data_IF_485899749320
#
_entry.id   IF_485899749320
#
_cell.length_a   1.000
_cell.length_b   1.000
_cell.length_c   1.000
_cell.angle_alpha   90.00
_cell.angle_beta   90.00
_cell.angle_gamma   90.00
#
_symmetry.space_group_name_H-M   'P 1'
#
loop_
_entity.id
_entity.type
_entity.pdbx_description
1 polymer ?
#
# COMPACT_ATOMS: atom_id res chain seq x y z
N UNK A 1 -4.79 17.44 9.27
CA UNK A 1 -5.35 15.99 8.84
C UNK A 1 -5.35 15.26 7.68
N UNK A 2 -5.29 14.40 7.94
CA UNK A 2 -5.07 13.33 6.29
C UNK A 2 -6.09 12.45 6.48
N UNK A 3 -6.17 11.74 4.86
CA UNK A 3 -7.43 10.87 4.53
C UNK A 3 -6.71 9.64 4.12
N UNK A 4 -7.68 8.38 4.23
CA UNK A 4 -6.97 7.45 3.36
C UNK A 4 -8.36 6.89 2.77
N UNK A 5 -8.08 6.61 1.61
CA UNK A 5 -9.09 6.11 0.14
C UNK A 5 -8.31 5.03 -0.82
N UNK A 6 -9.40 4.12 -0.40
CA UNK A 6 -9.35 2.98 -1.42
C UNK A 6 -9.56 2.51 -2.76
N UNK A 7 -8.74 2.75 -3.51
CA UNK A 7 -9.21 2.40 -4.93
C UNK A 7 -9.30 1.23 -5.65
N UNK A 8 -10.68 1.01 -5.83
CA UNK A 8 -10.67 -0.62 -6.82
C UNK A 8 -11.04 -0.48 -7.99
N UNK A 9 -11.67 -1.34 -8.83
CA UNK A 9 -11.79 -1.33 -10.41
C UNK A 9 -12.04 -0.17 -11.21
N UNK A 10 -13.55 -0.07 -10.47
CA UNK A 10 -14.76 0.92 -10.62
C UNK A 10 -14.76 2.41 -10.12
N UNK A 11 -13.15 2.33 -9.38
CA UNK A 11 -13.06 4.11 -8.90
C UNK A 11 -12.33 4.30 -9.95
N UNK A 12 -13.36 6.06 -10.47
CA UNK A 12 -12.72 7.08 -11.89
C UNK A 12 -11.28 7.51 -11.06
N UNK A 13 -10.29 7.99 -11.77
CA UNK A 13 -8.92 8.33 -11.70
C UNK A 13 -9.44 9.99 -11.75
N UNK A 14 -10.31 10.60 -12.63
CA UNK A 14 -10.71 11.60 -12.11
C UNK A 14 -11.66 12.01 -10.73
N UNK A 15 -12.46 11.47 -10.47
CA UNK A 15 -12.99 11.38 -9.26
C UNK A 15 -12.57 11.58 -8.18
N UNK A 16 -11.12 10.69 -7.77
CA UNK A 16 -10.25 10.61 -6.72
C UNK A 16 -9.36 12.29 -7.45
N UNK A 17 -8.61 12.67 -8.05
CA UNK A 17 -8.29 13.92 -8.49
C UNK A 17 -9.20 15.32 -8.06
N UNK A 18 -10.24 14.93 -7.95
CA UNK A 18 -11.42 16.08 -7.68
C UNK A 18 -11.51 16.06 -6.39
N UNK A 19 -11.90 14.53 -6.09
CA UNK A 19 -11.76 14.38 -4.30
C UNK A 19 -10.63 14.98 -4.15
N UNK A 20 -9.27 15.24 -4.02
CA UNK A 20 -7.80 15.14 -3.61
C UNK A 20 -8.07 16.78 -3.75
N UNK A 21 -8.37 17.86 -5.05
CA UNK A 21 -8.63 19.08 -4.87
C UNK A 21 -9.45 19.39 -3.86
N UNK A 22 -10.25 18.81 -4.01
CA UNK A 22 -11.45 19.27 -2.74
C UNK A 22 -10.80 19.66 -1.38
N UNK A 23 -10.79 18.53 -0.93
CA UNK A 23 -9.96 17.77 0.26
C UNK A 23 -8.31 18.72 0.76
N UNK A 24 -7.72 19.13 -0.40
CA UNK A 24 -6.82 20.19 -0.05
C UNK A 24 -7.05 21.29 0.00
N UNK A 25 -7.79 22.09 -1.19
CA UNK A 25 -8.14 23.61 -1.53
C UNK A 25 -9.02 23.97 -0.56
N UNK A 26 -10.22 23.18 -0.34
CA UNK A 26 -11.49 23.56 0.42
C UNK A 26 -11.35 23.06 2.39
N UNK A 27 -10.67 21.83 2.17
CA UNK A 27 -11.15 21.05 3.35
C UNK A 27 -9.47 21.93 4.80
N UNK A 28 -8.60 21.99 3.32
CA UNK A 28 -7.44 21.96 4.06
C UNK A 28 -6.33 21.22 4.86
N UNK A 29 -6.39 19.65 3.85
CA UNK A 29 -5.81 18.47 4.59
C UNK A 29 -4.57 18.55 4.20
N UNK A 30 -3.52 17.96 5.19
CA UNK A 30 -2.18 17.96 4.76
C UNK A 30 -1.59 16.84 4.28
N UNK A 31 -2.87 16.06 3.64
CA UNK A 31 -2.17 15.11 2.19
C UNK A 31 -2.90 13.83 2.41
N UNK A 32 -3.09 13.36 1.68
CA UNK A 32 -3.96 11.90 1.34
C UNK A 32 -3.39 10.48 0.78
N UNK A 33 -3.82 9.41 2.01
CA UNK A 33 -3.14 8.17 1.29
C UNK A 33 -4.17 7.48 0.34
N UNK A 34 -3.82 7.06 -0.66
CA UNK A 34 -4.65 6.54 -1.60
C UNK A 34 -3.79 5.32 -2.01
N UNK A 35 -4.59 4.06 -1.59
CA UNK A 35 -3.89 2.95 -1.78
C UNK A 35 -5.16 1.67 -2.53
N UNK A 36 -4.56 0.58 -3.23
CA UNK A 36 -5.84 -0.65 -3.98
C UNK A 36 -6.28 -1.15 -2.84
N UNK A 37 -7.26 -1.52 -3.07
CA UNK A 37 -8.34 -2.21 -2.32
C UNK A 37 -8.06 -3.71 -2.73
N UNK A 38 -7.98 -4.61 -1.95
CA UNK A 38 -7.62 -5.93 -1.78
C UNK A 38 -8.87 -6.97 -1.50
N UNK A 39 -8.69 -7.94 -2.36
CA UNK A 39 -9.80 -9.19 -2.39
C UNK A 39 -9.96 -9.94 -1.16
N UNK A 40 -11.12 -9.53 -0.43
CA UNK A 40 -11.45 -10.84 0.84
C UNK A 40 -12.25 -11.08 -0.01
N UNK A 41 -12.46 -12.73 0.53
CA UNK A 41 -13.83 -13.73 0.14
C UNK A 41 -15.04 -12.80 -0.13
N UNK A 42 -15.14 -12.00 0.64
CA UNK A 42 -16.34 -11.86 0.84
C UNK A 42 -17.08 -10.51 -0.20
N UNK A 43 -15.89 -9.94 -1.09
CA UNK A 43 -15.85 -8.70 -2.32
C UNK A 43 -16.25 -9.35 -3.21
N UNK A 44 -16.94 -9.19 -4.28
CA UNK A 44 -16.95 -9.21 -5.78
C UNK A 44 -15.88 -9.00 -6.50
N UNK A 45 -15.06 -10.50 -6.60
CA UNK A 45 -13.95 -10.37 -7.91
C UNK A 45 -13.96 -9.28 -8.74
N UNK A 46 -14.73 -9.15 -9.13
CA UNK A 46 -15.29 -8.10 -10.32
C UNK A 46 -14.44 -6.53 -9.88
N UNK A 47 -14.82 -5.95 -8.58
CA UNK A 47 -14.22 -4.84 -8.00
C UNK A 47 -12.83 -4.52 -7.55
N UNK A 48 -11.88 -5.74 -8.08
CA UNK A 48 -10.36 -6.06 -8.00
C UNK A 48 -9.86 -5.87 -8.78
N UNK A 49 -8.83 -4.92 -9.09
CA UNK A 49 -7.86 -4.91 -9.98
C UNK A 49 -6.65 -6.22 -9.89
N UNK A 50 -6.52 -6.31 -11.88
CA UNK A 50 -5.11 -7.36 -11.67
C UNK A 50 -3.96 -6.28 -11.53
N UNK A 51 -2.87 -6.70 -11.10
CA UNK A 51 -1.80 -6.15 -11.30
C UNK A 51 -1.11 -5.06 -12.48
N UNK A 52 -1.59 -5.27 -13.68
CA UNK A 52 -1.87 -4.66 -14.85
C UNK A 52 -2.73 -3.12 -14.81
N UNK A 53 -3.85 -3.47 -14.62
CA UNK A 53 -5.12 -2.79 -14.38
C UNK A 53 -4.74 -1.45 -13.17
N UNK A 54 -4.17 -2.11 -12.19
CA UNK A 54 -3.73 -1.39 -10.75
C UNK A 54 -2.53 -0.33 -10.90
N UNK A 55 -1.31 -1.20 -11.86
CA UNK A 55 -0.18 -0.03 -12.09
C UNK A 55 -0.70 1.15 -13.24
N UNK A 56 -1.72 0.63 -14.09
CA UNK A 56 -2.44 2.24 -15.04
C UNK A 56 -3.01 2.86 -14.41
N UNK A 57 -4.00 2.48 -13.30
CA UNK A 57 -4.50 3.58 -12.78
C UNK A 57 -3.71 4.24 -11.98
N UNK A 58 -2.89 3.70 -11.39
CA UNK A 58 -2.06 4.52 -10.25
C UNK A 58 -0.86 5.25 -10.86
N UNK A 59 -0.42 4.85 -12.41
CA UNK A 59 0.33 5.99 -13.23
C UNK A 59 -0.54 7.47 -13.03
N UNK A 60 -1.50 7.11 -13.85
CA UNK A 60 -2.88 8.27 -14.35
C UNK A 60 -2.92 9.11 -12.61
N UNK A 61 -3.21 8.36 -11.83
CA UNK A 61 -3.60 8.96 -10.50
C UNK A 61 -2.20 9.99 -10.17
N UNK A 62 -1.02 9.16 -9.94
CA UNK A 62 0.31 10.06 -9.98
C UNK A 62 0.65 11.35 -10.94
N UNK A 63 0.41 11.11 -12.09
CA UNK A 63 0.66 11.89 -13.22
C UNK A 63 -0.67 13.23 -12.77
N UNK A 64 -1.93 12.75 -12.54
CA UNK A 64 -2.66 14.13 -11.84
C UNK A 64 -1.95 14.41 -10.67
N UNK A 65 -1.92 13.86 -9.96
CA UNK A 65 -1.36 14.51 -8.56
C UNK A 65 0.06 15.54 -8.40
N UNK A 66 1.38 15.04 -9.53
CA UNK A 66 2.17 15.87 -9.68
C UNK A 66 1.79 17.00 -10.70
N UNK A 67 0.96 16.81 -11.59
CA UNK A 67 0.11 18.10 -12.14
C UNK A 67 -0.68 19.03 -11.17
N UNK A 68 -1.23 18.70 -10.23
CA UNK A 68 -2.03 19.54 -9.67
C UNK A 68 -0.95 20.22 -8.24
N UNK A 69 0.02 19.39 -8.45
CA UNK A 69 1.04 19.66 -6.74
C UNK A 69 -0.47 19.05 -5.62
N UNK A 70 -0.85 17.90 -5.49
CA UNK A 70 -1.40 17.57 -4.47
C UNK A 70 -0.40 16.31 -3.84
N UNK A 71 -0.57 16.23 -2.35
CA UNK A 71 -0.11 15.80 -1.38
C UNK A 71 -0.62 14.04 -1.29
N UNK A 72 0.47 13.14 -2.08
CA UNK A 72 -0.43 11.55 -1.64
C UNK A 72 1.06 11.28 -0.60
N UNK A 73 0.83 10.50 -0.11
CA UNK A 73 1.02 10.10 1.16
C UNK A 73 1.76 8.64 1.33
N UNK A 74 1.85 7.85 0.03
CA UNK A 74 2.76 7.08 -0.45
C UNK A 74 4.23 7.15 -0.61
N UNK A 75 5.10 6.47 0.19
CA UNK A 75 6.70 6.69 0.06
C UNK A 75 7.37 7.38 -1.49
N UNK A 76 7.82 7.67 -2.02
CA UNK A 76 8.09 7.62 -3.30
C UNK A 76 8.75 6.51 -4.13
N UNK A 77 9.52 5.35 -3.08
CA UNK A 77 9.42 4.13 -3.44
C UNK A 77 7.97 3.43 -3.42
N UNK A 78 7.64 3.39 -2.67
CA UNK A 78 6.11 2.77 -2.44
C UNK A 78 5.16 3.01 -4.00
N UNK A 79 5.22 4.65 -4.34
CA UNK A 79 4.74 4.70 -5.28
C UNK A 79 5.26 4.45 -6.52
N UNK A 80 6.64 4.24 -6.69
CA UNK A 80 7.33 3.25 -8.12
C UNK A 80 7.07 1.76 -7.94
N UNK A 81 6.67 1.47 -6.61
CA UNK A 81 5.72 -0.13 -7.12
C UNK A 81 4.55 0.07 -7.42
N UNK A 82 3.80 0.85 -7.02
CA UNK A 82 2.35 0.94 -7.43
C UNK A 82 2.24 1.42 -8.77
N UNK A 83 3.07 1.81 -9.74
CA UNK A 83 2.78 2.22 -11.12
C UNK A 83 4.11 1.32 -11.75
N UNK A 84 4.37 0.63 -11.52
CA UNK A 84 5.18 -0.52 -11.79
C UNK A 84 6.27 -0.82 -11.99
N UNK A 85 6.98 0.97 -11.31
CA UNK A 85 8.32 1.23 -12.23
C UNK A 85 9.35 0.57 -11.35
N UNK A 86 8.55 0.10 -10.08
CA UNK A 86 9.44 -0.87 -9.59
C UNK A 86 8.76 -2.25 -8.95
N UNK A 87 9.53 -3.35 -8.84
CA UNK A 87 8.88 -4.51 -8.09
C UNK A 87 9.51 -4.54 -6.27
N UNK A 88 8.98 -4.68 -5.57
CA UNK A 88 8.71 -5.39 -3.79
C UNK A 88 8.55 -6.35 -3.63
N UNK A 89 9.47 -7.25 -2.74
CA UNK A 89 8.73 -8.20 -1.93
C UNK A 89 7.52 -7.83 -0.76
N UNK A 90 6.86 -8.63 -0.42
CA UNK A 90 6.12 -7.91 0.66
C UNK A 90 6.88 -8.31 1.90
N UNK A 91 6.86 -7.00 2.87
CA UNK A 91 7.47 -7.24 4.24
C UNK A 91 5.74 -7.14 5.15
N UNK A 92 5.16 -8.11 5.51
CA UNK A 92 3.93 -8.02 6.37
C UNK A 92 4.86 -8.32 7.43
N UNK A 93 5.44 -8.64 8.17
CA UNK A 93 6.14 -8.55 9.36
C UNK A 93 6.05 -6.84 9.97
N UNK A 94 6.53 -5.44 9.01
CA UNK A 94 6.64 -4.67 9.16
C UNK A 94 5.19 -3.72 9.42
N UNK A 95 3.69 -4.83 9.75
CA UNK A 95 2.93 -4.17 10.00
C UNK A 95 1.79 -5.38 10.71
N UNK A 96 2.51 -6.07 11.40
CA UNK A 96 1.68 -7.32 12.28
C UNK A 96 0.63 -6.20 12.66
N UNK A 97 -0.23 -7.41 13.09
CA UNK A 97 -1.58 -6.83 14.25
C UNK A 97 -2.26 -7.64 14.95
N UNK A 98 -2.95 -6.97 15.53
CA UNK A 98 -3.12 -7.79 16.91
C UNK A 98 -5.24 -8.27 17.26
N UNK A 99 -5.61 -8.96 17.19
CA UNK A 99 -6.92 -8.53 18.05
C UNK A 99 -7.35 -9.53 19.08
N UNK A 100 -8.40 -9.66 20.17
CA UNK A 100 -8.44 -10.37 21.21
C UNK A 100 -8.34 -11.50 21.18
N UNK A 101 -8.50 -12.36 20.30
CA UNK A 101 -7.85 -13.77 20.20
C UNK A 101 -6.03 -13.96 19.87
N UNK A 102 -5.52 -13.30 19.92
CA UNK A 102 -3.69 -13.07 19.68
C UNK A 102 -3.23 -12.45 18.47
N UNK A 103 -2.38 -12.88 18.14
CA UNK A 103 -1.57 -11.95 17.12
C UNK A 103 -1.73 -12.89 15.74
N UNK A 104 -1.98 -11.53 14.81
CA UNK A 104 -2.48 -12.52 13.01
C UNK A 104 -1.29 -12.69 13.00
N UNK A 105 -1.05 -13.78 11.87
CA UNK A 105 -0.05 -13.96 10.66
C UNK A 105 -0.53 -14.90 9.54
N UNK A 106 -0.09 -14.21 8.38
CA UNK A 106 0.88 -13.41 7.99
C UNK A 106 0.36 -11.87 7.88
N UNK A 107 -0.28 -11.26 8.01
CA UNK A 107 -0.50 -9.98 7.59
C UNK A 107 -2.27 -9.44 8.54
N UNK A 108 -2.85 -8.72 8.07
CA UNK A 108 -4.00 -8.53 8.82
C UNK A 108 -5.38 -9.11 7.83
N UNK A 109 -4.91 -8.95 6.23
CA UNK A 109 -5.88 -9.25 5.09
C UNK A 109 -5.73 -11.47 4.95
N UNK A 110 -4.66 -11.95 5.47
CA UNK A 110 -4.84 -13.22 5.58
C UNK A 110 -4.25 -14.03 7.32
N UNK A 111 -5.39 -14.53 7.54
CA UNK A 111 -5.52 -14.94 8.71
C UNK A 111 -4.86 -16.31 8.89
N UNK A 112 -4.48 -16.76 8.43
CA UNK A 112 -3.20 -17.85 8.64
C UNK A 112 -2.95 -19.19 9.96
N UNK A 113 -2.84 -17.95 10.54
CA UNK A 113 -2.63 -18.53 12.12
C UNK A 113 -3.04 -17.24 13.58
N UNK A 114 -2.98 -17.65 14.79
CA UNK A 114 -3.06 -16.48 15.65
C UNK A 114 -2.08 -17.37 16.70
N UNK A 115 -1.15 -16.05 16.98
CA UNK A 115 -0.19 -16.58 18.00
C UNK A 115 -0.22 -15.82 19.25
N UNK A 116 0.08 -16.63 20.33
CA UNK A 116 -0.79 -15.69 21.73
C UNK A 116 0.56 -14.90 22.50
N UNK A 117 1.70 -15.01 21.66
CA UNK A 117 2.92 -13.92 21.93
C UNK A 117 3.50 -13.37 20.47
N UNK A 118 3.91 -11.98 20.61
CA UNK A 118 3.95 -11.40 19.33
C UNK A 118 5.74 -12.31 18.94
N UNK A 119 6.23 -13.05 19.98
CA UNK A 119 7.70 -13.94 19.88
C UNK A 119 7.14 -15.00 19.30
N UNK A 120 5.98 -16.19 19.56
CA UNK A 120 5.44 -17.14 18.83
C UNK A 120 4.91 -16.83 17.39
N UNK A 121 4.57 -15.20 17.06
CA UNK A 121 4.54 -15.01 15.78
C UNK A 121 5.61 -14.87 14.76
N UNK A 122 6.78 -14.34 15.70
CA UNK A 122 7.75 -14.31 14.52
C UNK A 122 8.37 -15.58 14.42
N UNK A 123 8.72 -16.75 15.42
CA UNK A 123 9.37 -17.81 15.87
C UNK A 123 8.75 -18.97 14.62
N UNK A 124 6.76 -18.62 14.41
CA UNK A 124 6.01 -19.47 13.94
C UNK A 124 5.53 -19.48 12.65
N UNK A 125 6.02 -18.32 12.14
CA UNK A 125 5.33 -17.88 11.13
C UNK A 125 6.39 -17.99 10.00
N UNK A 126 5.69 -18.97 8.53
CA UNK A 126 6.94 -19.29 7.84
C UNK A 126 6.81 -17.84 6.76
N UNK A 127 7.20 -17.24 6.56
CA UNK A 127 7.03 -15.56 6.25
C UNK A 127 7.59 -15.65 4.56
N UNK A 128 8.21 -16.49 4.69
CA UNK A 128 8.86 -16.44 2.89
C UNK A 128 7.74 -17.23 1.74
N UNK A 129 6.85 -18.29 2.67
CA UNK A 129 5.70 -18.69 1.71
C UNK A 129 4.33 -17.84 1.23
N UNK A 130 4.79 -16.15 1.55
CA UNK A 130 3.48 -15.12 1.58
C UNK A 130 4.48 -13.80 0.50
N UNK A 131 3.40 -13.39 -0.53
CA UNK A 131 4.08 -12.35 -0.71
C UNK A 131 3.84 -12.81 -2.61
N UNK A 132 3.57 -11.61 -3.57
CA UNK A 132 3.97 -12.28 -5.02
C UNK A 132 4.32 -13.40 -5.36
N UNK A 133 3.79 -13.76 -6.39
CA UNK A 133 4.79 -15.17 -6.81
C UNK A 133 5.05 -16.48 -5.73
N UNK A 134 5.01 -16.21 -4.42
CA UNK A 134 4.73 -17.40 -3.68
C UNK A 134 2.89 -17.44 -3.00
N UNK A 135 2.34 -16.68 -2.65
CA UNK A 135 1.16 -17.33 -3.01
C UNK A 135 -0.06 -16.42 -3.65
N UNK A 136 -0.84 -17.20 -4.15
CA UNK A 136 -1.91 -17.01 -5.24
C UNK A 136 -2.81 -15.63 -4.33
N UNK A 137 -2.95 -15.85 -3.24
CA UNK A 137 -3.89 -14.87 -2.76
C UNK A 137 -3.30 -13.80 -3.00
N UNK A 138 -1.67 -13.52 -2.58
CA UNK A 138 -1.20 -12.12 -2.67
C UNK A 138 -0.39 -11.54 -4.20
N UNK A 139 -1.27 -12.44 -5.18
CA UNK A 139 -0.46 -11.72 -6.92
C UNK A 139 -0.75 -10.90 -7.21
N UNK A 140 -1.86 -10.42 -6.85
CA UNK A 140 -2.77 -9.09 -7.29
C UNK A 140 -2.33 -7.59 -5.90
N UNK A 141 -2.02 -8.15 -4.70
CA UNK A 141 -1.74 -7.64 -3.46
C UNK A 141 -0.99 -6.15 -3.59
N UNK A 142 -1.30 -5.32 -3.76
CA UNK A 142 -0.51 -3.50 -3.52
C UNK A 142 -0.71 -2.93 -2.44
N UNK A 143 -1.14 -3.46 -1.32
CA UNK A 143 -1.79 -3.13 0.13
C UNK A 143 -0.15 -2.38 0.74
N UNK A 144 -0.35 -1.09 1.39
CA UNK A 144 0.64 -0.18 1.74
C UNK A 144 0.86 -1.03 3.08
N UNK A 145 0.51 -1.41 3.86
CA UNK A 145 0.77 -2.15 4.96
C UNK A 145 1.60 -3.34 5.02
N UNK A 146 1.91 -4.11 3.79
CA UNK A 146 3.03 -5.03 2.94
C UNK A 146 4.11 -4.06 2.86
N UNK A 147 3.69 -3.55 2.11
CA UNK A 147 4.75 -2.52 0.20
C UNK A 147 5.52 -1.65 0.65
N UNK A 148 4.82 -0.54 2.37
CA UNK A 148 5.43 0.60 2.68
C UNK A 148 6.85 -0.08 3.13
N UNK A 149 6.31 -0.81 4.23
CA UNK A 149 7.44 -1.61 5.06
C UNK A 149 8.67 -1.95 3.92
N UNK A 150 8.83 -2.56 3.15
CA UNK A 150 9.13 -2.81 2.15
C UNK A 150 9.94 -1.93 1.10
N UNK A 151 9.13 -0.93 1.13
CA UNK A 151 9.75 0.41 0.58
C UNK A 151 10.73 0.99 1.48
N UNK A 152 9.98 1.15 2.50
CA UNK A 152 10.91 1.73 3.68
C UNK A 152 12.66 0.95 3.78
N UNK A 153 12.64 -0.23 3.64
CA UNK A 153 14.01 -1.02 3.65
C UNK A 153 14.86 -0.89 2.35
N UNK A 154 13.83 -0.72 1.31
CA UNK A 154 14.51 -0.59 -0.02
C UNK A 154 15.21 0.98 0.34
N UNK A 155 14.49 2.06 0.99
CA UNK A 155 14.84 3.05 1.22
C UNK A 155 16.30 3.25 1.81
N UNK A 156 16.35 2.31 2.75
CA UNK A 156 17.47 2.86 3.47
C UNK A 156 18.65 2.01 3.31
N UNK A 157 18.47 0.89 1.72
CA UNK A 157 19.47 0.73 1.15
C UNK A 157 20.20 1.25 -0.10
N UNK A 158 19.79 2.40 0.19
CA UNK A 158 19.82 3.51 -0.91
C UNK A 158 20.12 4.54 -0.59
N UNK A 159 21.26 5.17 -0.86
CA UNK A 159 21.59 6.68 -0.63
C UNK A 159 20.58 7.55 -1.77
N UNK A 160 20.21 7.73 -3.29
CA UNK A 160 19.42 7.92 -3.73
C UNK A 160 18.00 8.08 -3.28
N UNK A 161 17.50 7.14 -2.64
CA UNK A 161 16.03 6.70 -2.27
C UNK A 161 16.05 7.58 -0.72
N UNK A 162 17.08 7.43 -0.52
CA UNK A 162 17.17 7.98 1.21
C UNK A 162 16.97 9.40 0.58
N UNK A 163 17.97 10.37 -0.05
CA UNK A 163 17.76 11.69 -0.12
C UNK A 163 16.42 11.79 -0.92
N UNK A 164 15.80 11.01 -1.75
CA UNK A 164 14.73 11.27 -2.66
C UNK A 164 13.66 11.51 -1.42
N UNK A 165 13.37 10.26 -0.86
CA UNK A 165 12.39 10.05 0.13
C UNK A 165 12.54 11.56 1.38
N UNK A 166 13.36 11.72 1.91
CA UNK A 166 14.01 13.22 2.93
C UNK A 166 13.29 14.40 2.10
N UNK A 167 13.36 14.39 0.62
CA UNK A 167 13.48 15.32 -0.22
C UNK A 167 12.03 15.81 -0.31
N UNK A 168 11.23 14.72 -0.76
CA UNK A 168 9.67 14.07 -0.52
C UNK A 168 9.06 14.69 0.42
N UNK A 169 9.82 14.44 2.15
CA UNK A 169 9.04 14.41 3.46
C UNK A 169 9.47 16.07 3.85
N UNK A 170 10.34 16.86 3.22
CA UNK A 170 10.19 18.22 3.38
C UNK A 170 9.01 19.20 2.41
N UNK A 171 8.39 18.69 1.62
CA UNK A 171 7.57 18.97 0.48
C UNK A 171 5.97 19.38 1.84
#
# INVERSE_FOLDING_TARGET
MTTNTTIFKETDVEDVLEMMGYLTNEIGIDGMLVAPGYQYSQIDPNLTMTRAEHEEKFRAIQAGVRKHGYRWLASPVYQDFLTGDRKLPCAPWGSVTRNPYGWKGPCYLLTDGIFPTYQALLDGMEWERYGPGNDHRCEHCGIHSGFEPAATIATTQSVRETVRSLAWTLR
#
